data_IF_501433502778
#
_entry.id   IF_501433502778
#
_cell.length_a   1.000
_cell.length_b   1.000
_cell.length_c   1.000
_cell.angle_alpha   90.00
_cell.angle_beta   90.00
_cell.angle_gamma   90.00
#
_symmetry.space_group_name_H-M   'P 1'
#
loop_
_entity.id
_entity.type
_entity.pdbx_description
1 polymer ?
#
# COMPACT_ATOMS: atom_id res chain seq x y z
N UNK A 1 -4.96 -20.01 -7.59
CA UNK A 1 -5.20 -18.95 -8.26
C UNK A 1 -5.07 -17.69 -6.80
N UNK A 2 -4.52 -16.48 -7.48
CA UNK A 2 -4.02 -15.23 -6.34
C UNK A 2 -5.54 -14.67 -6.07
N UNK A 3 -5.54 -14.68 -5.08
CA UNK A 3 -6.50 -13.99 -4.40
C UNK A 3 -6.33 -12.72 -3.44
N UNK A 4 -6.59 -11.36 -3.51
CA UNK A 4 -6.45 -10.19 -3.17
C UNK A 4 -7.48 -9.54 -2.66
N UNK A 5 -7.52 -9.24 -1.24
CA UNK A 5 -8.14 -7.95 -0.68
C UNK A 5 -7.89 -6.60 -0.38
N UNK A 6 -8.49 -6.16 -0.72
CA UNK A 6 -7.86 -4.31 -0.80
C UNK A 6 -8.29 -3.98 1.03
N UNK A 7 -7.79 -4.00 1.93
CA UNK A 7 -8.00 -3.68 3.57
C UNK A 7 -8.62 -2.16 3.80
N UNK A 8 -7.75 -1.36 2.78
CA UNK A 8 -7.15 0.45 2.47
C UNK A 8 -7.07 0.97 2.04
N UNK A 9 -7.82 2.04 1.10
CA UNK A 9 -7.43 2.53 -0.21
C UNK A 9 -7.03 4.09 0.10
N UNK A 10 -6.97 4.48 1.47
CA UNK A 10 -6.80 5.92 1.46
C UNK A 10 -5.51 6.02 2.00
N UNK A 11 -4.78 7.43 1.50
CA UNK A 11 -3.29 7.81 2.02
C UNK A 11 -3.30 7.73 3.48
N UNK A 12 -2.16 8.74 4.73
CA UNK A 12 -2.37 9.05 5.61
C UNK A 12 -2.88 9.47 6.34
N UNK A 13 -3.63 9.12 7.67
CA UNK A 13 -4.80 9.83 8.41
C UNK A 13 -6.32 9.27 7.64
N UNK A 14 -6.14 8.42 6.56
CA UNK A 14 -7.70 7.81 6.41
C UNK A 14 -8.57 8.69 5.55
N UNK A 15 -9.97 8.52 5.32
CA UNK A 15 -11.43 9.79 4.65
C UNK A 15 -12.13 9.07 5.75
N UNK A 16 -12.83 9.85 7.01
CA UNK A 16 -12.15 11.34 7.00
C UNK A 16 -11.16 11.52 8.04
N UNK A 17 -10.33 11.95 7.21
CA UNK A 17 -9.14 12.27 8.20
C UNK A 17 -9.92 13.46 9.61
N UNK A 18 -9.43 12.38 10.53
CA UNK A 18 -9.54 13.13 11.82
C UNK A 18 -10.00 14.89 12.23
N UNK A 19 -8.90 15.73 12.05
CA UNK A 19 -8.77 17.13 11.74
C UNK A 19 -9.23 17.75 10.72
N UNK A 20 -9.73 17.06 9.45
CA UNK A 20 -9.32 17.62 8.44
C UNK A 20 -11.12 18.42 8.42
N UNK A 21 -11.75 19.14 7.42
CA UNK A 21 -12.95 19.69 7.32
C UNK A 21 -12.96 20.29 5.81
N UNK A 22 -12.30 19.64 4.87
CA UNK A 22 -12.11 19.74 3.26
C UNK A 22 -13.87 18.98 3.19
N UNK A 23 -14.21 19.17 1.90
CA UNK A 23 -15.78 18.70 1.24
C UNK A 23 -15.68 17.50 1.24
N UNK A 24 -14.84 16.08 0.90
CA UNK A 24 -14.60 15.13 1.16
C UNK A 24 -14.78 14.54 2.16
N UNK A 25 -13.97 15.46 3.97
CA UNK A 25 -14.13 14.60 4.77
C UNK A 25 -15.43 15.22 5.54
N UNK A 26 -15.77 15.96 5.05
CA UNK A 26 -17.26 16.49 5.65
C UNK A 26 -18.56 15.48 5.32
N UNK A 27 -18.55 15.34 4.05
CA UNK A 27 -18.95 14.06 3.43
C UNK A 27 -19.36 13.24 3.83
N UNK A 28 -17.70 12.32 4.06
CA UNK A 28 -17.64 11.52 4.56
C UNK A 28 -17.72 10.72 6.27
N UNK A 29 -18.15 12.09 6.70
CA UNK A 29 -18.66 11.71 8.12
C UNK A 29 -19.68 12.01 8.45
N UNK A 30 -21.16 12.61 7.27
CA UNK A 30 -22.41 12.88 7.50
C UNK A 30 -23.21 12.09 6.94
N UNK A 31 -22.96 12.56 5.35
CA UNK A 31 -24.14 12.27 4.40
C UNK A 31 -23.85 11.00 3.38
N UNK A 32 -22.28 10.83 3.57
CA UNK A 32 -21.37 9.61 2.38
C UNK A 32 -21.14 9.01 3.15
N UNK A 33 -21.04 8.15 4.06
CA UNK A 33 -20.59 6.36 4.73
C UNK A 33 -19.88 5.78 4.19
N UNK A 34 -19.88 5.60 2.41
CA UNK A 34 -19.61 5.11 1.74
C UNK A 34 -18.59 5.41 1.32
N UNK A 35 -17.84 6.95 1.31
CA UNK A 35 -16.64 7.54 1.11
C UNK A 35 -15.18 6.84 2.14
N UNK A 36 -16.10 6.81 3.40
CA UNK A 36 -15.38 6.10 4.40
C UNK A 36 -13.72 5.10 3.82
N UNK A 37 -12.88 5.27 4.21
CA UNK A 37 -11.90 4.42 3.66
C UNK A 37 -10.66 4.31 4.58
N UNK A 38 -10.05 3.23 5.19
CA UNK A 38 -8.64 3.29 5.94
C UNK A 38 -7.49 3.35 5.09
N UNK A 39 -6.34 3.64 5.71
CA UNK A 39 -5.22 3.92 5.09
C UNK A 39 -4.50 2.39 4.24
N UNK A 40 -4.06 2.73 2.73
CA UNK A 40 -3.76 1.81 1.93
C UNK A 40 -3.07 0.67 2.52
N UNK A 41 -3.44 -0.80 2.41
CA UNK A 41 -2.83 -1.46 2.52
C UNK A 41 -4.00 -2.82 1.72
N UNK A 42 -3.06 -4.01 1.42
CA UNK A 42 -3.84 -5.07 0.54
C UNK A 42 -3.42 -6.24 1.57
N UNK A 43 -4.26 -7.44 1.40
CA UNK A 43 -3.99 -8.76 2.11
C UNK A 43 -4.18 -9.81 0.16
N UNK A 44 -2.84 -10.35 0.57
CA UNK A 44 -2.86 -11.62 -0.82
C UNK A 44 -2.78 -13.14 -0.01
N UNK A 45 -3.19 -14.22 -0.92
CA UNK A 45 -2.71 -15.40 -0.36
C UNK A 45 -3.27 -16.50 -2.03
N UNK A 46 -2.41 -17.04 -2.27
CA UNK A 46 -2.55 -18.61 -3.01
C UNK A 46 -3.24 -19.73 -2.86
N UNK A 47 -3.56 -19.57 -1.44
CA UNK A 47 -4.57 -21.37 -0.87
C UNK A 47 -6.07 -20.34 -0.28
N UNK A 48 -5.77 -19.38 0.31
CA UNK A 48 -7.19 -18.67 0.86
C UNK A 48 -7.01 -19.25 1.81
N UNK A 49 -6.24 -19.58 2.84
CA UNK A 49 -5.94 -19.88 3.87
C UNK A 49 -4.28 -18.95 4.25
N UNK A 50 -3.33 -18.92 3.78
CA UNK A 50 -2.46 -18.32 4.41
C UNK A 50 -2.57 -17.27 3.57
N UNK A 51 -2.49 -15.87 4.24
CA UNK A 51 -2.40 -14.43 3.58
C UNK A 51 -1.22 -13.68 4.19
N UNK A 52 -0.99 -12.91 3.34
CA UNK A 52 0.52 -11.81 3.73
C UNK A 52 -0.24 -10.54 3.30
N UNK A 53 -0.22 -9.79 3.71
CA UNK A 53 -0.16 -8.10 4.22
C UNK A 53 0.94 -7.70 3.16
N UNK A 54 0.29 -6.77 2.69
CA UNK A 54 0.99 -5.57 1.82
C UNK A 54 0.79 -4.07 2.63
N UNK A 55 1.88 -4.00 2.95
CA UNK A 55 1.68 -2.84 4.01
C UNK A 55 1.24 -3.38 5.47
N UNK A 56 1.62 -2.44 6.79
CA UNK A 56 0.60 -2.46 7.82
C UNK A 56 -0.19 -1.26 8.35
N UNK A 57 -1.00 -0.58 7.59
CA UNK A 57 -1.58 0.47 7.97
C UNK A 57 -2.05 0.89 9.72
N UNK A 58 -2.13 2.25 10.31
CA UNK A 58 -2.74 2.71 11.71
C UNK A 58 -3.96 1.66 11.93
N UNK A 59 -4.62 1.85 10.87
CA UNK A 59 -5.49 1.28 10.76
C UNK A 59 -5.99 -0.43 10.71
N UNK A 60 -5.23 -1.22 10.77
CA UNK A 60 -4.87 -2.49 10.30
C UNK A 60 -5.73 -3.64 11.87
N UNK A 61 -5.91 -2.81 13.19
CA UNK A 61 -7.28 -3.58 13.46
C UNK A 61 -8.12 -3.59 13.16
N UNK A 62 -8.65 -2.29 12.49
CA UNK A 62 -9.85 -2.56 11.94
C UNK A 62 -10.09 -2.84 10.74
N UNK A 63 -9.06 -2.94 9.91
CA UNK A 63 -9.21 -3.90 8.70
C UNK A 63 -9.36 -5.32 8.68
N UNK A 64 -8.61 -5.91 9.68
CA UNK A 64 -8.41 -7.42 10.30
C UNK A 64 -9.89 -7.74 10.58
N UNK A 65 -10.49 -6.96 11.29
CA UNK A 65 -11.96 -7.05 12.41
C UNK A 65 -13.01 -7.06 10.29
N UNK A 66 -12.63 -5.92 10.19
CA UNK A 66 -13.69 -5.88 9.06
C UNK A 66 -13.35 -6.90 7.86
N UNK A 67 -12.77 -7.94 7.80
CA UNK A 67 -11.97 -8.62 6.78
C UNK A 67 -12.23 -10.26 6.89
N UNK A 68 -13.52 -11.22 6.96
CA UNK A 68 -13.20 -12.24 7.62
C UNK A 68 -12.63 -13.36 7.20
N UNK A 69 -12.00 -13.41 5.51
CA UNK A 69 -10.85 -14.05 5.45
C UNK A 69 -9.44 -13.87 6.58
N UNK A 70 -9.65 -13.05 7.43
CA UNK A 70 -8.36 -12.73 7.83
C UNK A 70 -8.47 -13.06 9.69
N UNK A 71 -9.88 -13.53 10.14
CA UNK A 71 -10.52 -13.80 10.77
C UNK A 71 -9.78 -15.27 11.30
N UNK A 72 -9.85 -15.48 13.11
CA UNK A 72 -9.05 -17.07 13.62
C UNK A 72 -10.11 -18.36 12.94
N UNK A 73 -9.31 -18.75 12.71
CA UNK A 73 -10.20 -20.17 12.36
C UNK A 73 -10.90 -20.67 13.48
N UNK A 74 -12.59 -21.31 12.83
CA UNK A 74 -12.99 -21.68 14.35
C UNK A 74 -12.39 -23.22 14.48
N UNK A 75 -12.68 -23.13 15.79
CA UNK A 75 -12.03 -24.01 16.68
C UNK A 75 -10.67 -23.78 17.55
N UNK A 76 -10.28 -22.70 17.27
CA UNK A 76 -9.20 -22.28 17.75
C UNK A 76 -9.47 -21.02 18.85
N UNK A 77 -8.47 -20.80 19.94
CA UNK A 77 -8.98 -19.46 20.93
C UNK A 77 -7.93 -18.52 20.48
N UNK A 78 -6.70 -19.29 20.24
CA UNK A 78 -5.84 -18.39 19.36
C UNK A 78 -5.47 -18.66 18.01
N UNK A 79 -5.48 -18.14 16.75
CA UNK A 79 -5.29 -18.27 15.77
C UNK A 79 -4.83 -16.94 14.79
N UNK A 80 -3.83 -16.64 13.77
CA UNK A 80 -4.02 -15.52 12.66
C UNK A 80 -3.62 -16.42 11.35
N UNK A 81 -4.57 -16.01 10.11
CA UNK A 81 -4.60 -16.87 9.15
C UNK A 81 -2.67 -15.72 8.49
N UNK A 82 -2.39 -15.14 9.13
CA UNK A 82 -1.46 -14.07 8.73
C UNK A 82 -0.11 -14.66 8.40
N UNK A 83 0.31 -14.89 7.69
CA UNK A 83 1.79 -15.83 7.43
C UNK A 83 2.46 -14.51 7.61
N UNK A 84 2.80 -13.66 6.91
CA UNK A 84 3.52 -12.46 6.76
C UNK A 84 3.00 -11.05 6.73
N UNK A 85 4.31 -10.19 6.43
CA UNK A 85 3.37 -8.73 6.11
C UNK A 85 5.45 -8.25 5.50
N UNK A 86 5.07 -7.77 4.20
CA UNK A 86 5.73 -6.88 3.58
C UNK A 86 5.51 -5.79 3.41
N UNK A 87 6.34 -4.72 3.69
CA UNK A 87 6.50 -3.41 3.84
C UNK A 87 7.59 -2.81 2.52
N UNK A 88 6.61 -2.06 1.84
CA UNK A 88 7.07 -1.25 0.95
C UNK A 88 8.11 0.17 1.12
N UNK A 89 7.88 0.72 1.91
CA UNK A 89 8.67 1.50 2.86
C UNK A 89 8.56 1.71 4.71
N UNK A 90 9.25 2.67 5.06
CA UNK A 90 9.17 3.01 6.14
C UNK A 90 8.49 3.92 7.29
N UNK A 91 7.35 4.78 6.15
CA UNK A 91 6.53 5.63 6.40
C UNK A 91 5.00 5.01 7.27
N UNK A 92 4.61 6.00 8.39
CA UNK A 92 4.16 5.35 9.46
C UNK A 92 2.69 4.58 9.30
N UNK A 93 2.06 5.31 7.69
CA UNK A 93 1.22 4.43 7.10
C UNK A 93 1.54 3.12 6.62
N UNK A 94 2.58 3.09 6.35
CA UNK A 94 2.71 1.59 5.87
C UNK A 94 2.95 0.50 7.05
N UNK A 95 4.03 1.09 8.44
CA UNK A 95 4.35 0.52 9.37
C UNK A 95 3.62 0.54 10.75
N UNK A 96 3.04 1.62 11.36
CA UNK A 96 2.55 1.63 12.47
C UNK A 96 1.80 0.62 12.92
N UNK A 97 0.96 0.20 11.89
CA UNK A 97 -0.30 -1.30 12.46
C UNK A 97 0.51 -2.65 12.72
N UNK A 98 1.91 -2.65 12.20
CA UNK A 98 2.76 -3.85 13.07
C UNK A 98 2.55 -3.66 14.51
N UNK A 99 2.08 -2.58 14.91
CA UNK A 99 2.08 -2.37 16.67
C UNK A 99 1.10 -3.21 17.33
N UNK A 100 0.24 -3.22 16.62
CA UNK A 100 -1.66 -4.24 16.67
C UNK A 100 -1.18 -5.87 16.93
N UNK A 101 -0.02 -5.86 16.08
CA UNK A 101 0.27 -7.13 15.74
C UNK A 101 1.36 -8.07 17.04
N UNK A 102 1.14 -7.51 18.13
CA UNK A 102 1.77 -7.87 19.13
C UNK A 102 1.59 -8.64 20.37
N UNK A 103 0.37 -9.25 19.92
CA UNK A 103 -0.18 -9.98 20.63
C UNK A 103 0.23 -11.57 20.46
N UNK A 104 1.44 -12.22 19.63
CA UNK A 104 2.04 -13.14 20.04
C UNK A 104 2.01 -13.81 19.05
N UNK A 105 0.84 -13.94 17.84
CA UNK A 105 1.11 -14.76 16.89
C UNK A 105 2.17 -15.14 15.99
N UNK A 106 2.60 -15.87 15.55
CA UNK A 106 3.96 -15.71 14.73
C UNK A 106 4.07 -15.32 13.26
N UNK A 107 4.13 -14.44 12.56
CA UNK A 107 4.47 -14.00 11.39
C UNK A 107 5.69 -13.68 10.84
N UNK A 108 6.19 -13.82 10.26
CA UNK A 108 7.32 -13.24 8.98
C UNK A 108 7.77 -11.67 8.91
N UNK A 109 8.24 -10.95 9.18
CA UNK A 109 8.75 -9.55 8.27
C UNK A 109 9.60 -9.62 7.34
N UNK A 110 8.70 -9.00 6.23
CA UNK A 110 9.66 -8.74 4.87
C UNK A 110 9.84 -7.02 4.73
N UNK A 111 11.47 -6.92 4.62
CA UNK A 111 11.31 -5.06 4.40
C UNK A 111 12.81 -5.00 3.87
N UNK A 112 12.79 -4.10 2.79
CA UNK A 112 14.09 -3.73 2.35
C UNK A 112 14.63 -3.75 3.59
N UNK A 113 16.38 -3.72 3.77
CA UNK A 113 17.48 -3.30 4.95
C UNK A 113 17.22 -1.97 5.83
N UNK A 114 17.02 -0.86 5.02
CA UNK A 114 16.99 0.16 5.01
C UNK A 114 15.76 0.49 5.86
N UNK A 115 14.42 0.08 5.58
CA UNK A 115 13.04 0.29 6.71
C UNK A 115 12.95 -0.63 7.84
N UNK A 116 14.02 -1.97 7.07
CA UNK A 116 14.34 -2.69 9.18
C UNK A 116 15.29 -2.01 10.30
N UNK A 117 15.85 -1.02 9.03
CA UNK A 117 17.04 -0.16 9.78
C UNK A 117 15.89 0.79 10.92
N UNK A 118 15.02 1.12 10.11
CA UNK A 118 14.02 2.19 10.96
C UNK A 118 13.44 1.21 12.24
N UNK A 119 12.86 0.23 11.47
CA UNK A 119 12.36 -0.52 12.75
C UNK A 119 12.86 -0.81 13.80
N UNK A 120 14.01 -0.85 13.68
CA UNK A 120 15.37 -1.11 15.10
C UNK A 120 15.71 0.00 15.79
N UNK A 121 15.91 1.24 14.84
CA UNK A 121 15.82 2.41 15.91
C UNK A 121 14.93 3.31 16.56
N UNK A 122 13.76 2.43 16.48
CA UNK A 122 12.19 2.98 16.74
C UNK A 122 11.91 1.60 18.12
N UNK A 123 12.58 1.93 19.47
CA UNK A 123 12.46 1.14 20.52
C UNK A 123 10.64 -0.04 20.27
N UNK A 124 9.53 1.23 20.40
CA UNK A 124 8.33 0.66 20.47
C UNK A 124 8.33 -0.30 19.30
N UNK A 125 8.94 -0.55 18.42
CA UNK A 125 8.70 -2.00 17.85
C UNK A 125 9.68 -3.27 18.26
N UNK A 126 9.92 -2.93 19.12
CA UNK A 126 10.18 -4.53 20.08
C UNK A 126 9.45 -5.40 20.60
N UNK A 127 7.97 -4.67 20.79
CA UNK A 127 7.21 -5.08 21.25
C UNK A 127 6.97 -6.33 20.62
N UNK A 128 7.37 -6.52 18.90
CA UNK A 128 7.43 -8.01 18.22
C UNK A 128 8.68 -8.66 18.37
N UNK A 129 8.52 -9.11 19.78
CA UNK A 129 9.60 -10.13 19.69
C UNK A 129 10.12 -10.91 18.59
N UNK A 130 11.37 -11.26 18.70
CA UNK A 130 12.01 -12.37 17.83
C UNK A 130 11.84 -13.68 17.85
N UNK A 131 10.88 -14.12 18.28
CA UNK A 131 10.38 -15.39 19.10
C UNK A 131 8.93 -15.73 18.46
N UNK A 132 8.83 -14.82 18.17
CA UNK A 132 6.95 -14.41 17.70
C UNK A 132 7.05 -13.77 15.68
N UNK A 133 8.26 -13.01 15.54
CA UNK A 133 8.47 -12.17 14.60
C UNK A 133 9.63 -12.18 13.98
N UNK A 134 10.02 -12.84 13.06
CA UNK A 134 11.28 -13.11 12.58
C UNK A 134 10.82 -11.72 11.38
N UNK A 135 12.43 -11.23 11.35
CA UNK A 135 12.68 -10.05 10.09
C UNK A 135 13.55 -10.95 9.58
N UNK A 136 12.97 -10.54 8.08
CA UNK A 136 13.88 -11.05 6.35
C UNK A 136 14.29 -9.44 5.88
N UNK A 137 15.30 -9.57 5.45
CA UNK A 137 15.50 -8.52 4.26
C UNK A 137 15.71 -8.87 2.70
N UNK A 138 14.45 -8.07 2.43
CA UNK A 138 14.69 -8.41 0.59
C UNK A 138 15.33 -7.02 -0.10
N UNK A 139 15.75 -7.69 -1.17
CA UNK A 139 16.38 -6.51 -2.22
C UNK A 139 15.69 -6.33 -3.01
N UNK A 140 15.47 -4.60 -3.87
CA UNK A 140 15.71 -4.49 -4.75
C UNK A 140 15.70 -5.43 -6.32
N UNK A 141 15.05 -5.71 -6.65
CA UNK A 141 15.14 -6.55 -8.48
C UNK A 141 15.61 -8.16 -8.02
N UNK A 142 15.60 -8.93 -6.81
CA UNK A 142 15.73 -10.32 -6.23
C UNK A 142 14.21 -10.93 -6.07
N UNK A 143 13.72 -11.87 -6.67
CA UNK A 143 12.69 -12.42 -6.23
C UNK A 143 12.64 -13.29 -5.41
N UNK A 144 11.67 -13.02 -4.20
CA UNK A 144 11.78 -14.21 -3.34
C UNK A 144 10.41 -15.02 -3.04
N UNK A 145 10.34 -16.32 -2.55
CA UNK A 145 8.81 -16.69 -2.10
C UNK A 145 9.02 -16.50 -0.34
N UNK A 146 7.97 -15.80 -0.23
CA UNK A 146 7.48 -15.87 1.54
C UNK A 146 6.99 -17.19 2.19
N UNK A 147 7.52 -17.63 3.32
CA UNK A 147 7.32 -18.75 4.03
C UNK A 147 6.08 -18.84 4.24
N UNK A 148 5.58 -20.28 4.62
CA UNK A 148 4.24 -20.64 4.78
C UNK A 148 5.30 -20.69 6.71
N UNK A 149 3.99 -20.49 7.70
CA UNK A 149 4.26 -20.85 9.03
C UNK A 149 5.30 -22.57 9.40
N UNK A 150 5.13 -22.97 8.28
CA UNK A 150 5.96 -24.60 8.52
C UNK A 150 6.97 -24.18 7.72
N UNK A 151 7.59 -23.59 7.09
CA UNK A 151 8.63 -23.10 6.37
C UNK A 151 8.29 -23.71 4.67
N UNK A 152 7.41 -24.37 4.56
CA UNK A 152 6.87 -24.47 2.90
C UNK A 152 6.78 -23.68 2.02
N UNK A 153 6.65 -24.22 0.52
CA UNK A 153 6.46 -22.37 0.16
C UNK A 153 4.66 -22.41 -0.13
N UNK A 154 4.76 -20.71 -0.28
CA UNK A 154 3.69 -20.23 -0.57
C UNK A 154 2.75 -20.33 -1.81
N UNK A 155 3.51 -20.79 -2.80
CA UNK A 155 2.96 -20.74 -4.17
C UNK A 155 3.18 -18.55 -4.81
N UNK A 156 3.99 -18.21 -3.91
CA UNK A 156 3.66 -16.75 -4.32
C UNK A 156 5.20 -16.04 -4.58
N UNK A 157 5.53 -15.80 -5.42
CA UNK A 157 6.85 -14.88 -5.98
C UNK A 157 6.25 -13.57 -5.59
N UNK A 158 7.62 -13.12 -4.97
CA UNK A 158 7.43 -11.85 -4.78
C UNK A 158 8.48 -10.73 -4.97
N UNK A 159 8.72 -9.69 -6.26
CA UNK A 159 9.63 -9.21 -7.12
C UNK A 159 9.99 -7.49 -6.44
N UNK A 160 10.14 -7.09 -5.47
CA UNK A 160 10.35 -5.95 -5.04
C UNK A 160 11.53 -5.01 -6.03
N UNK A 161 11.30 -3.90 -6.32
CA UNK A 161 11.83 -3.15 -7.56
C UNK A 161 12.12 -2.00 -6.47
N UNK A 162 13.28 -0.89 -6.79
CA UNK A 162 13.09 0.30 -6.34
C UNK A 162 12.25 1.15 -7.64
N UNK A 163 10.97 2.15 -6.93
CA UNK A 163 10.35 3.06 -7.64
C UNK A 163 10.94 4.49 -6.88
N UNK A 164 11.37 5.73 -8.00
CA UNK A 164 11.22 6.97 -7.75
C UNK A 164 10.39 7.73 -6.25
N UNK A 165 11.20 7.85 -5.43
CA UNK A 165 9.93 8.12 -4.23
C UNK A 165 10.89 8.85 -2.79
N UNK A 166 10.47 8.86 -1.62
CA UNK A 166 11.35 9.87 -0.69
C UNK A 166 11.86 8.33 0.31
N UNK A 167 12.34 9.37 0.97
CA UNK A 167 12.61 8.29 2.61
C UNK A 167 11.39 8.89 3.57
N UNK A 168 11.11 8.34 4.98
CA UNK A 168 10.34 8.39 5.37
C UNK A 168 10.22 10.00 6.00
N UNK A 169 9.22 10.72 5.84
CA UNK A 169 9.29 12.29 5.93
C UNK A 169 9.91 12.60 7.18
N UNK A 170 9.27 11.54 8.66
CA UNK A 170 9.84 12.02 9.68
C UNK A 170 10.88 12.11 9.98
N UNK A 171 11.97 11.11 9.27
CA UNK A 171 13.20 10.92 9.08
C UNK A 171 14.39 12.28 8.44
N UNK A 172 13.44 13.52 7.41
CA UNK A 172 14.09 14.33 6.74
C UNK A 172 14.95 15.56 7.55
N UNK A 173 15.92 16.04 6.55
CA UNK A 173 16.87 16.62 7.38
C UNK A 173 17.83 15.91 8.70
N UNK A 174 17.75 14.82 8.96
CA UNK A 174 18.34 13.83 10.51
C UNK A 174 19.32 13.62 9.72
N UNK A 175 20.79 13.22 10.48
CA UNK A 175 21.30 12.17 9.97
C UNK A 175 20.91 10.76 10.20
N UNK A 176 20.48 10.07 9.39
CA UNK A 176 20.12 8.66 9.86
C UNK A 176 21.63 7.57 9.27
N UNK A 177 21.32 5.89 9.80
CA UNK A 177 22.26 5.73 9.38
C UNK A 177 22.22 4.77 8.38
N UNK A 178 20.83 5.50 6.97
CA UNK A 178 20.41 4.66 6.08
C UNK A 178 20.89 5.99 4.82
N UNK A 179 21.10 7.44 5.59
CA UNK A 179 21.08 8.22 4.52
C UNK A 179 20.12 8.50 3.56
N UNK A 180 19.84 10.33 2.78
CA UNK A 180 18.64 10.29 2.38
C UNK A 180 18.03 9.43 1.24
N UNK A 181 17.61 10.18 1.06
CA UNK A 181 16.39 9.57 -0.71
C UNK A 181 17.38 8.10 -1.28
N UNK A 182 17.04 6.74 -1.38
CA UNK A 182 17.95 6.03 -2.18
C UNK A 182 16.82 4.74 -2.27
N UNK A 183 17.29 3.78 -3.13
CA UNK A 183 17.32 2.99 -3.76
C UNK A 183 16.72 1.91 -2.49
N UNK A 184 15.65 1.68 -2.11
CA UNK A 184 15.40 0.50 -1.15
C UNK A 184 14.22 1.86 -0.04
N UNK A 185 14.27 2.86 -0.40
CA UNK A 185 13.45 3.78 0.65
C UNK A 185 11.49 3.41 0.72
N UNK A 186 11.69 3.41 -1.08
CA UNK A 186 10.09 2.88 -1.54
C UNK A 186 10.37 1.98 -2.43
N UNK A 187 9.74 1.00 -2.22
CA UNK A 187 9.34 -0.16 -3.41
C UNK A 187 8.00 -0.19 -4.11
N UNK A 188 8.25 -0.60 -5.19
CA UNK A 188 6.86 -1.54 -5.84
C UNK A 188 7.36 -3.06 -5.81
N UNK A 189 6.32 -3.73 -5.93
CA UNK A 189 6.49 -5.19 -5.69
C UNK A 189 5.64 -5.71 -6.84
N UNK A 190 6.07 -6.66 -7.58
CA UNK A 190 5.17 -7.32 -8.55
C UNK A 190 4.99 -8.96 -7.82
N UNK A 191 3.74 -9.58 -7.87
CA UNK A 191 3.53 -10.43 -6.95
C UNK A 191 3.04 -11.12 -8.37
N UNK A 192 3.31 -12.56 -8.20
CA UNK A 192 2.99 -13.55 -9.25
C UNK A 192 2.89 -14.71 -8.44
N UNK A 193 1.15 -15.33 -8.73
CA UNK A 193 1.09 -16.65 -8.61
C UNK A 193 1.44 -17.60 -9.33
N UNK A 194 2.44 -18.58 -8.78
CA UNK A 194 3.27 -19.37 -9.35
C UNK A 194 2.29 -20.60 -9.98
N UNK A 195 1.35 -20.60 -9.53
CA UNK A 195 0.27 -21.54 -10.14
C UNK A 195 0.04 -21.65 -11.74
N UNK A 196 -0.85 -20.22 -11.70
CA UNK A 196 -1.35 -19.42 -12.61
C UNK A 196 -0.45 -19.06 -13.47
N UNK A 197 0.71 -18.49 -12.80
CA UNK A 197 1.65 -17.25 -13.73
C UNK A 197 1.42 -15.87 -13.90
N UNK A 198 0.03 -15.61 -13.10
CA UNK A 198 -0.69 -14.16 -13.46
C UNK A 198 -0.04 -13.38 -12.38
N UNK A 199 -0.10 -12.69 -12.27
CA UNK A 199 0.84 -11.44 -11.40
C UNK A 199 0.29 -9.55 -11.21
N UNK A 200 0.16 -9.13 -10.83
CA UNK A 200 0.31 -7.60 -10.21
C UNK A 200 1.01 -6.69 -9.97
N UNK A 201 0.71 -5.77 -9.78
CA UNK A 201 1.98 -4.48 -9.43
C UNK A 201 1.08 -3.62 -7.97
N UNK A 202 2.07 -3.56 -7.22
CA UNK A 202 1.41 -2.89 -5.99
C UNK A 202 2.53 -1.55 -5.91
N UNK A 203 1.91 -0.50 -6.06
CA UNK A 203 3.04 0.84 -5.68
C UNK A 203 1.74 2.04 -5.22
N UNK A 204 1.97 2.02 -3.74
CA UNK A 204 1.48 2.98 -2.67
C UNK A 204 2.18 4.31 -3.11
N UNK A 205 3.65 4.31 -3.30
CA UNK A 205 3.91 5.42 -3.37
C UNK A 205 4.91 5.76 -5.02
N UNK A 206 4.77 6.75 -5.35
CA UNK A 206 5.47 6.93 -6.71
C UNK A 206 6.17 8.28 -7.20
N UNK A 207 6.87 8.93 -7.12
CA UNK A 207 7.12 10.22 -7.31
C UNK A 207 6.94 10.47 -8.71
N UNK A 208 7.68 9.87 -9.93
CA UNK A 208 7.42 9.85 -11.60
C UNK A 208 7.75 8.28 -12.17
N UNK A 209 7.05 8.14 -13.21
CA UNK A 209 6.58 7.27 -14.17
C UNK A 209 8.01 7.02 -15.15
N UNK A 210 8.90 6.33 -15.09
CA UNK A 210 9.99 5.99 -15.72
C UNK A 210 9.85 5.60 -16.62
N UNK A 211 10.29 5.04 -17.91
CA UNK A 211 10.42 3.75 -18.96
C UNK A 211 11.04 2.97 -18.25
N UNK A 212 11.89 2.82 -17.70
CA UNK A 212 11.27 1.33 -16.61
C UNK A 212 10.33 1.12 -16.42
N UNK A 213 9.84 1.69 -15.96
CA UNK A 213 8.94 1.37 -14.94
C UNK A 213 7.43 1.36 -16.06
N UNK A 214 7.55 1.98 -17.03
CA UNK A 214 6.42 1.90 -18.25
C UNK A 214 7.05 0.34 -18.74
N UNK A 215 7.99 0.36 -18.77
CA UNK A 215 8.34 -1.68 -19.32
C UNK A 215 7.83 -2.42 -18.59
N UNK A 216 8.01 -2.49 -17.30
CA UNK A 216 7.64 -3.34 -15.69
C UNK A 216 6.26 -3.55 -16.00
N UNK A 217 5.71 -2.38 -16.19
CA UNK A 217 3.87 -2.09 -15.94
C UNK A 217 3.40 -2.93 -16.83
N UNK A 218 3.85 -3.32 -18.56
CA UNK A 218 3.28 -3.65 -19.69
C UNK A 218 2.70 -4.97 -19.71
N UNK A 219 1.43 -5.58 -19.88
CA UNK A 219 0.77 -6.43 -20.06
C UNK A 219 0.47 -6.98 -18.42
N UNK A 220 0.43 -6.26 -17.70
CA UNK A 220 -0.18 -6.84 -16.28
C UNK A 220 -1.72 -6.86 -16.03
N UNK A 221 -1.91 -8.11 -15.09
CA UNK A 221 -3.45 -8.61 -15.47
C UNK A 221 -4.35 -7.33 -14.56
N UNK A 222 -2.80 -6.26 -13.39
CA UNK A 222 -3.88 -5.57 -12.31
C UNK A 222 -2.71 -4.43 -12.03
N UNK A 223 -3.07 -3.40 -11.92
CA UNK A 223 -1.61 -2.27 -11.49
C UNK A 223 -2.75 -1.86 -10.22
N UNK A 224 -2.30 -1.76 -8.74
CA UNK A 224 -2.69 -0.96 -8.24
C UNK A 224 -1.46 0.31 -7.63
N UNK A 225 -1.77 1.20 -8.11
CA UNK A 225 -0.68 2.71 -8.43
C UNK A 225 -1.38 3.95 -7.38
N UNK A 226 -0.14 4.65 -7.17
CA UNK A 226 -0.03 5.76 -6.56
C UNK A 226 -1.09 6.68 -6.89
N UNK A 227 -2.06 7.65 -5.97
CA UNK A 227 -3.15 8.13 -5.90
C UNK A 227 -3.59 9.26 -5.02
N UNK A 228 -2.53 9.35 -4.22
CA UNK A 228 -2.58 10.47 -3.07
C UNK A 228 -2.79 12.12 -3.80
N UNK A 229 -2.70 12.55 -4.97
CA UNK A 229 -3.52 13.73 -5.38
C UNK A 229 -3.48 14.16 -6.71
N UNK A 230 -5.08 14.63 -6.88
CA UNK A 230 -5.44 14.43 -8.39
C UNK A 230 -4.57 15.38 -9.47
N UNK A 231 -4.30 16.73 -8.46
CA UNK A 231 -3.26 17.72 -8.76
C UNK A 231 -2.15 18.17 -8.56
N UNK A 232 -0.91 18.32 -8.56
CA UNK A 232 0.30 18.34 -7.72
C UNK A 232 0.32 19.32 -6.62
N UNK A 233 -0.40 20.44 -6.92
CA UNK A 233 -0.49 21.74 -5.66
C UNK A 233 -2.17 21.58 -5.16
N UNK A 234 -2.33 20.05 -5.41
CA UNK A 234 -4.06 19.99 -4.75
C UNK A 234 -4.00 20.74 -3.13
N UNK A 235 -2.83 20.73 -2.33
CA UNK A 235 -3.11 21.00 -0.74
C UNK A 235 -2.95 22.28 -0.80
N UNK A 236 -1.68 22.39 -1.10
CA UNK A 236 -1.57 24.08 -1.47
C UNK A 236 -2.96 25.04 -1.87
N UNK A 237 -3.36 24.42 -3.10
CA UNK A 237 -4.74 25.39 -3.65
C UNK A 237 -6.01 25.31 -2.48
N UNK A 238 -5.80 24.04 -1.46
CA UNK A 238 -6.62 23.77 -0.88
C UNK A 238 -7.10 24.54 0.76
N UNK A 239 -5.57 25.16 1.06
CA UNK A 239 -5.16 25.76 1.76
C UNK A 239 -4.74 24.42 2.92
N UNK A 240 -4.60 23.63 2.58
CA UNK A 240 -4.58 22.36 3.41
C UNK A 240 -3.03 21.46 4.04
N UNK A 241 -2.07 22.10 3.36
CA UNK A 241 -0.63 22.00 3.04
C UNK A 241 0.22 23.30 2.34
N UNK A 242 1.49 22.79 2.64
CA UNK A 242 2.51 24.01 2.37
C UNK A 242 3.21 22.92 0.97
N UNK A 243 3.07 21.55 0.90
CA UNK A 243 3.69 20.86 0.21
C UNK A 243 3.08 20.21 -1.33
N UNK A 244 3.66 20.42 -2.47
CA UNK A 244 3.40 19.19 -3.77
C UNK A 244 3.28 18.16 -3.60
N UNK A 245 2.35 17.56 -4.36
CA UNK A 245 2.71 15.82 -4.66
C UNK A 245 3.82 15.55 -4.63
N UNK A 246 4.73 16.23 -5.66
CA UNK A 246 6.15 15.63 -5.59
C UNK A 246 7.20 16.13 -4.72
N UNK A 247 6.71 16.87 -4.01
CA UNK A 247 7.19 17.34 -2.52
C UNK A 247 7.47 16.68 -1.51
N UNK A 248 6.24 15.52 -1.57
CA UNK A 248 5.86 14.80 -0.40
C UNK A 248 6.01 13.13 -1.21
N UNK A 249 6.77 13.22 -2.40
CA UNK A 249 7.07 11.82 -3.16
C UNK A 249 6.17 11.08 -4.32
N UNK A 250 4.96 11.75 -4.09
CA UNK A 250 3.87 11.05 -4.71
C UNK A 250 3.74 11.95 -6.34
N UNK A 251 3.19 11.49 -7.69
CA UNK A 251 3.11 11.68 -8.29
C UNK A 251 1.64 12.13 -8.47
N UNK A 252 1.33 13.11 -9.40
CA UNK A 252 -0.35 13.44 -9.81
C UNK A 252 -1.02 12.29 -10.44
N UNK A 253 -2.45 12.64 -10.30
CA UNK A 253 -2.95 11.33 -11.00
C UNK A 253 -3.19 11.93 -12.09
N UNK A 254 -3.56 13.34 -12.58
CA UNK A 254 -3.76 14.25 -13.79
C UNK A 254 -3.02 15.46 -14.25
N UNK A 255 -2.96 15.50 -15.04
CA UNK A 255 -1.67 16.86 -15.71
C UNK A 255 -0.83 15.89 -16.51
N UNK A 256 -0.75 16.59 -17.48
CA UNK A 256 0.91 16.48 -18.63
C UNK A 256 1.68 15.73 -17.12
N UNK A 257 2.58 14.57 -17.75
CA UNK A 257 3.19 13.62 -16.93
C UNK A 257 2.60 13.10 -16.06
N UNK A 258 1.41 13.08 -15.29
CA UNK A 258 0.33 12.88 -14.37
C UNK A 258 0.35 11.03 -14.94
N UNK A 259 0.09 10.39 -13.31
CA UNK A 259 -0.13 9.10 -13.53
C UNK A 259 -1.18 8.47 -14.92
N UNK A 260 -2.45 9.16 -15.47
CA UNK A 260 -3.36 8.99 -16.10
C UNK A 260 -2.30 9.12 -17.41
N UNK A 261 -2.09 9.81 -17.89
CA UNK A 261 -1.06 10.42 -19.08
C UNK A 261 -0.23 9.38 -19.28
N UNK A 262 0.92 8.89 -18.09
CA UNK A 262 2.18 8.33 -17.80
C UNK A 262 2.23 7.20 -18.67
N UNK A 263 1.02 6.38 -18.28
CA UNK A 263 0.58 4.92 -17.88
C UNK A 263 -0.83 4.93 -19.55
N UNK A 264 -0.69 5.71 -20.03
CA UNK A 264 -2.07 5.45 -21.10
C UNK A 264 -1.05 4.54 -22.25
N UNK A 265 -2.15 4.18 -22.73
CA UNK A 265 -1.66 3.11 -24.13
C UNK A 265 -0.69 1.98 -23.73
N UNK A 266 -0.65 1.89 -22.69
CA UNK A 266 -0.24 0.52 -21.76
C UNK A 266 -1.27 -0.59 -21.89
N UNK A 267 -0.84 -1.87 -22.35
CA UNK A 267 -1.50 -2.95 -22.17
C UNK A 267 -1.52 -4.05 -20.54
N UNK A 268 -2.63 -2.48 -20.18
CA UNK A 268 -2.87 -3.46 -18.59
C UNK A 268 -4.12 -3.49 -18.61
N UNK A 269 -4.51 -4.59 -17.65
CA UNK A 269 -6.00 -5.28 -18.07
C UNK A 269 -7.02 -4.73 -16.57
N UNK A 270 -6.09 -4.28 -15.92
CA UNK A 270 -6.99 -3.58 -14.56
C UNK A 270 -6.13 -2.00 -14.06
N UNK A 271 -6.71 -1.39 -13.43
CA UNK A 271 -6.11 -0.13 -13.50
C UNK A 271 -6.66 0.40 -12.14
N UNK A 272 -6.08 0.74 -11.01
CA UNK A 272 -6.68 0.72 -9.61
C UNK A 272 -5.63 1.82 -9.40
N UNK A 273 -6.20 3.04 -8.51
CA UNK A 273 -5.29 3.89 -7.77
C UNK A 273 -5.72 3.55 -5.72
N UNK A 274 -4.77 3.42 -4.97
CA UNK A 274 -5.18 3.51 -3.84
C UNK A 274 -4.22 4.59 -3.47
N UNK A 275 -3.88 4.95 -2.00
CA UNK A 275 -3.20 5.73 -1.44
C UNK A 275 -3.98 6.95 -1.60
N UNK A 276 -4.99 7.36 -1.32
CA UNK A 276 -6.09 8.56 -1.64
C UNK A 276 -5.55 9.31 -1.16
N UNK A 277 -5.31 10.46 -0.75
CA UNK A 277 -5.89 11.73 0.10
C UNK A 277 -6.79 12.19 0.04
N UNK A 278 -7.18 12.19 1.21
CA UNK A 278 -8.31 12.56 2.08
C UNK A 278 -9.43 14.11 0.98
N UNK A 279 -8.57 14.89 1.01
CA UNK A 279 -8.35 15.77 0.25
C UNK A 279 -8.91 16.19 -1.55
N UNK A 280 -8.71 14.49 -2.10
CA UNK A 280 -8.43 14.46 -3.78
C UNK A 280 -10.03 14.71 -3.79
N UNK A 281 -10.33 15.07 -4.58
CA UNK A 281 -11.59 15.32 -5.56
C UNK A 281 -12.29 14.60 -6.25
N UNK A 282 -11.30 13.11 -6.79
CA UNK A 282 -12.00 11.74 -7.65
C UNK A 282 -12.35 11.01 -7.08
N UNK A 283 -12.76 11.12 -5.11
CA UNK A 283 -13.10 10.23 -4.49
C UNK A 283 -15.09 10.74 -4.22
N UNK A 284 -15.41 12.00 -4.71
CA UNK A 284 -16.15 12.17 -4.63
C UNK A 284 -17.26 11.22 -6.51
N UNK A 285 -17.87 10.71 -6.10
CA UNK A 285 -18.04 9.84 -7.04
C UNK A 285 -19.25 10.99 -8.49
N UNK A 286 -19.32 12.08 -8.09
CA UNK A 286 -19.56 12.86 -9.07
C UNK A 286 -19.25 14.19 -9.61
N UNK A 287 -18.12 14.25 -9.09
CA UNK A 287 -16.82 15.36 -9.32
C UNK A 287 -16.49 14.68 -11.18
N UNK A 288 -16.23 15.96 -11.33
CA UNK A 288 -15.55 15.65 -13.25
C UNK A 288 -14.17 14.82 -12.72
N UNK A 289 -13.15 14.72 -11.93
CA UNK A 289 -12.26 14.55 -11.29
C UNK A 289 -12.15 12.98 -11.85
N UNK A 290 -13.43 12.48 -10.91
CA UNK A 290 -14.06 11.15 -10.86
C UNK A 290 -14.07 11.07 -12.36
N UNK A 291 -14.73 11.11 -12.75
CA UNK A 291 -15.39 11.11 -14.46
C UNK A 291 -14.23 11.06 -15.40
N UNK A 292 -13.33 11.68 -15.45
CA UNK A 292 -12.12 11.81 -16.05
C UNK A 292 -11.30 10.55 -15.93
N UNK A 293 -11.13 10.12 -14.59
CA UNK A 293 -10.26 8.83 -14.04
C UNK A 293 -11.36 7.85 -14.18
N UNK A 294 -12.61 7.61 -14.60
CA UNK A 294 -12.87 6.45 -14.88
C UNK A 294 -13.19 6.19 -16.64
N UNK A 295 -13.45 7.35 -17.41
CA UNK A 295 -12.99 7.45 -18.88
C UNK A 295 -11.74 7.41 -19.09
N UNK A 296 -10.46 7.25 -18.45
CA UNK A 296 -9.05 6.94 -18.65
C UNK A 296 -9.46 5.22 -18.37
N UNK A 297 -10.23 4.62 -17.70
CA UNK A 297 -9.91 3.63 -17.49
C UNK A 297 -9.38 2.65 -15.97
N UNK A 298 -9.35 3.85 -15.31
CA UNK A 298 -9.07 3.33 -13.82
C UNK A 298 -9.97 3.52 -12.76
N UNK A 299 -9.80 2.82 -11.49
CA UNK A 299 -10.87 2.57 -10.72
C UNK A 299 -10.51 3.51 -9.22
N UNK A 300 -10.74 3.50 -8.36
CA UNK A 300 -10.80 3.29 -7.02
C UNK A 300 -11.45 2.54 -5.97
N UNK A 301 -10.81 1.31 -5.75
CA UNK A 301 -11.52 0.21 -4.72
C UNK A 301 -11.69 0.81 -3.06
N UNK A 302 -12.85 0.00 -3.02
CA UNK A 302 -13.45 0.73 -2.06
C UNK A 302 -12.89 -0.18 -1.11
N UNK A 303 -12.86 -0.57 0.75
CA UNK A 303 -12.18 -1.25 1.28
C UNK A 303 -13.09 -2.37 1.50
N UNK A 304 -12.43 -4.08 1.68
CA UNK A 304 -12.97 -4.82 0.89
C UNK A 304 -13.26 -5.23 0.06
N UNK A 305 -13.20 -4.50 -1.12
CA UNK A 305 -13.06 -5.21 -2.29
C UNK A 305 -11.88 -6.25 -2.61
N UNK A 306 -12.50 -7.54 -2.97
CA UNK A 306 -11.60 -8.73 -3.54
C UNK A 306 -11.96 -8.71 -4.88
N UNK A 307 -10.39 -9.42 -5.14
CA UNK A 307 -9.89 -9.85 -6.93
C UNK A 307 -9.37 -10.96 -6.72
N UNK A 308 -9.82 -11.83 -7.98
CA UNK A 308 -9.22 -13.00 -7.94
C UNK A 308 -8.86 -13.04 -9.54
N UNK A 309 -7.04 -13.31 -9.38
CA UNK A 309 -6.41 -13.37 -10.88
C UNK A 309 -6.02 -14.77 -11.37
#
# INVERSE_FOLDING_TARGET
MLRVVVLGAAAGGGVPQWNCGCPVCRKARSENPELRSTQASIAVSADGAHWYLINASPDLRQQLIATPQLHPESGHLRHSPIAGVILTNGEIDAVAGLLSMREGSPFMLYAHERVLAILRSNSIFNVLGENNVKRQPIEADKAFEPALPDGSQSGIEILPFAVPGKGAWYLEGKAHPTGGDAAGDTLGLRILDKGSGKYFYFLAACARVTDDLKSRLAGAALVFFDGTVWRDDELIVQGLGTKTGQGMGHISMSGEHGAIESLAGLDIARKMFLHINNSNPALLSGSDERKQLEQAGWQIPADGTEITL
#
